data_IF_893398415684
#
_entry.id   IF_893398415684
#
_cell.length_a   1.000
_cell.length_b   1.000
_cell.length_c   1.000
_cell.angle_alpha   90.00
_cell.angle_beta   90.00
_cell.angle_gamma   90.00
#
_symmetry.space_group_name_H-M   'P 1'
#
loop_
_entity.id
_entity.type
_entity.pdbx_description
1 polymer ?
#
# COMPACT_ATOMS: atom_id res chain seq x y z
N UNK A 1 1.84 9.83 2.94
CA UNK A 1 1.72 8.43 3.17
C UNK A 1 1.37 7.95 2.25
N UNK A 2 1.18 6.40 1.88
CA UNK A 2 0.87 5.75 0.93
C UNK A 2 0.65 5.99 -0.22
N UNK A 3 -0.38 6.94 -0.57
CA UNK A 3 -0.93 7.15 -1.46
C UNK A 3 -0.18 8.02 -2.58
N UNK A 4 0.61 9.26 -1.74
CA UNK A 4 1.19 10.38 -2.53
C UNK A 4 3.01 9.53 -2.54
N UNK A 5 2.96 8.66 -1.81
CA UNK A 5 4.74 7.76 -2.17
C UNK A 5 4.72 6.30 -2.69
N UNK A 6 3.70 5.92 -3.13
CA UNK A 6 3.78 4.51 -4.09
C UNK A 6 4.01 4.91 -5.61
N UNK A 7 3.19 5.99 -5.77
CA UNK A 7 3.02 6.85 -6.78
C UNK A 7 4.84 7.33 -7.70
N UNK A 8 5.14 7.38 -6.91
CA UNK A 8 6.56 8.14 -7.36
C UNK A 8 7.87 7.43 -7.80
N UNK A 9 7.74 5.83 -7.93
CA UNK A 9 8.38 5.03 -8.40
C UNK A 9 7.91 4.27 -9.59
N UNK A 10 6.52 4.64 -10.17
CA UNK A 10 5.58 4.07 -11.22
C UNK A 10 5.47 4.91 -12.06
N UNK A 11 5.81 4.72 -13.24
CA UNK A 11 5.34 5.26 -14.65
C UNK A 11 3.80 5.72 -14.80
N UNK A 12 3.72 6.67 -15.95
CA UNK A 12 2.34 7.05 -15.74
C UNK A 12 1.49 6.79 -16.22
N UNK A 13 1.67 5.45 -17.37
CA UNK A 13 0.45 4.45 -17.94
C UNK A 13 0.24 2.87 -16.69
N UNK A 14 0.69 3.48 -15.36
CA UNK A 14 0.05 2.47 -14.50
C UNK A 14 -0.27 3.29 -13.66
N UNK A 15 -1.72 2.01 -12.49
CA UNK A 15 -1.68 2.39 -11.13
C UNK A 15 -1.32 1.39 -10.04
N UNK A 16 -1.95 1.38 -9.47
CA UNK A 16 -1.79 0.64 -8.27
C UNK A 16 -3.13 0.33 -7.60
N UNK A 17 -3.81 -1.37 -7.54
CA UNK A 17 -4.47 -1.37 -6.70
C UNK A 17 -3.87 -2.24 -5.52
N UNK A 18 -4.36 -1.27 -4.43
CA UNK A 18 -4.20 -1.68 -2.74
C UNK A 18 -4.94 -2.78 -2.32
N UNK A 19 -4.85 -3.83 -1.77
CA UNK A 19 -5.95 -4.65 -1.08
C UNK A 19 -5.98 -4.43 0.07
N UNK A 20 -7.52 -3.85 0.66
CA UNK A 20 -7.39 -3.69 2.49
C UNK A 20 -7.51 -4.49 2.97
N UNK A 21 -7.05 -4.69 3.83
CA UNK A 21 -6.77 -5.84 4.84
C UNK A 21 -5.85 -6.74 4.69
N UNK A 22 -4.92 -6.75 3.56
CA UNK A 22 -3.62 -7.52 3.08
C UNK A 22 -2.87 -7.28 4.54
N UNK A 23 -2.70 -6.08 5.68
CA UNK A 23 -2.21 -6.31 6.67
C UNK A 23 -3.12 -6.05 8.02
N UNK A 24 -2.41 -6.11 8.96
CA UNK A 24 -3.19 -5.59 10.23
C UNK A 24 -2.16 -3.94 10.44
N UNK A 25 -3.58 -2.99 10.27
CA UNK A 25 -3.32 -1.78 10.67
C UNK A 25 -2.48 -1.63 12.21
N UNK A 26 -1.84 -1.13 12.79
CA UNK A 26 -1.53 -1.11 13.95
C UNK A 26 -2.19 -0.33 14.98
N UNK A 27 -2.74 -0.73 16.09
CA UNK A 27 -4.12 0.04 16.29
C UNK A 27 -3.77 1.70 16.60
N UNK A 28 -2.79 2.05 17.22
CA UNK A 28 -2.62 3.52 17.20
C UNK A 28 -3.06 4.20 16.12
N UNK A 29 -2.75 3.58 14.62
CA UNK A 29 -3.65 4.49 13.99
C UNK A 29 -5.15 4.47 14.09
N UNK A 30 -5.50 3.49 14.66
CA UNK A 30 -7.17 3.30 14.52
C UNK A 30 -7.75 4.18 15.69
N UNK A 31 -6.98 4.44 16.94
CA UNK A 31 -6.94 5.16 18.14
C UNK A 31 -7.13 6.59 17.13
N UNK A 32 -6.08 7.42 16.29
CA UNK A 32 -5.73 8.63 15.72
C UNK A 32 -7.19 8.60 14.87
N UNK A 33 -7.59 8.03 14.30
CA UNK A 33 -8.51 7.88 13.46
C UNK A 33 -9.79 7.93 13.97
N UNK A 34 -10.18 7.62 15.28
CA UNK A 34 -11.46 7.54 16.16
C UNK A 34 -11.11 9.11 16.55
N UNK A 35 -10.40 9.39 17.10
CA UNK A 35 -10.08 10.31 18.26
C UNK A 35 -9.92 11.62 17.62
N UNK A 36 -9.19 11.59 16.25
CA UNK A 36 -9.70 12.84 15.37
C UNK A 36 -10.36 12.92 14.47
N UNK A 37 -11.75 12.26 14.55
CA UNK A 37 -12.44 11.72 13.52
C UNK A 37 -12.57 11.93 11.90
N UNK A 38 -11.06 11.15 11.37
CA UNK A 38 -10.11 11.34 10.38
C UNK A 38 -11.26 10.41 9.38
N UNK A 39 -11.27 11.13 8.19
CA UNK A 39 -11.65 9.64 6.72
C UNK A 39 -10.57 9.43 6.22
N UNK A 40 -10.47 7.65 6.16
CA UNK A 40 -9.85 6.69 5.70
C UNK A 40 -8.76 7.50 4.19
N UNK A 41 -9.53 8.26 3.79
CA UNK A 41 -8.73 9.11 2.83
C UNK A 41 -7.45 9.81 3.32
N UNK A 42 -7.76 10.84 4.39
CA UNK A 42 -6.57 11.33 5.02
C UNK A 42 -5.83 10.17 5.57
N UNK A 43 -6.08 9.54 6.09
CA UNK A 43 -5.49 8.28 6.80
C UNK A 43 -4.35 7.66 5.76
N UNK A 44 -4.70 7.04 5.00
CA UNK A 44 -4.05 6.67 3.55
C UNK A 44 -3.07 7.71 3.20
N UNK A 45 -3.24 9.19 3.29
CA UNK A 45 -2.46 10.38 2.76
C UNK A 45 -1.55 10.50 3.44
N UNK A 46 -1.75 10.62 4.81
CA UNK A 46 -1.22 11.20 5.84
C UNK A 46 -0.41 10.41 6.17
N UNK A 47 -0.70 9.23 6.78
CA UNK A 47 -0.11 8.57 7.72
C UNK A 47 0.56 7.02 6.81
N UNK A 48 1.09 6.40 7.74
CA UNK A 48 2.08 4.95 6.80
C UNK A 48 0.99 3.77 6.99
N UNK A 49 0.10 3.91 8.18
CA UNK A 49 -0.51 2.58 8.41
C UNK A 49 0.30 1.47 8.61
N UNK A 50 1.28 1.18 8.78
CA UNK A 50 1.85 0.13 9.17
C UNK A 50 3.18 -0.33 8.25
N UNK A 51 3.07 0.15 6.89
CA UNK A 51 3.80 -0.25 5.95
C UNK A 51 4.78 1.09 5.92
N UNK A 52 6.34 0.48 5.92
CA UNK A 52 7.62 1.26 6.33
C UNK A 52 7.98 1.48 5.11
N UNK A 53 7.60 0.38 4.04
CA UNK A 53 8.45 0.23 2.67
C UNK A 53 7.35 -0.18 1.93
N UNK A 54 7.31 0.08 0.61
CA UNK A 54 6.79 -0.41 -0.25
C UNK A 54 8.02 -1.09 -1.56
N UNK A 55 7.76 -2.71 -2.20
CA UNK A 55 9.15 -2.31 -3.31
C UNK A 55 7.80 -3.41 -4.09
N UNK A 56 7.99 -2.88 -5.25
CA UNK A 56 7.64 -3.41 -6.22
C UNK A 56 8.46 -4.58 -7.30
N UNK A 57 8.18 -5.70 -7.23
CA UNK A 57 8.47 -7.03 -8.15
C UNK A 57 7.64 -7.59 -8.98
N UNK A 58 8.30 -8.50 -9.76
CA UNK A 58 7.42 -9.02 -10.52
C UNK A 58 6.92 -10.22 -9.86
N UNK A 59 5.46 -10.15 -10.21
CA UNK A 59 4.31 -11.05 -9.84
C UNK A 59 4.99 -12.91 -9.52
N UNK A 60 5.59 -13.71 -10.13
CA UNK A 60 6.45 -14.81 -10.07
C UNK A 60 7.78 -14.85 -8.94
N UNK A 61 8.10 -13.54 -8.56
CA UNK A 61 9.20 -13.33 -7.23
C UNK A 61 8.34 -12.84 -6.03
N UNK A 62 6.75 -12.89 -5.85
CA UNK A 62 6.36 -11.79 -5.10
C UNK A 62 6.76 -12.05 -3.84
N UNK A 63 6.06 -13.82 -3.66
CA UNK A 63 6.16 -14.88 -3.18
C UNK A 63 7.26 -15.03 -2.03
N UNK A 64 8.59 -15.30 -2.82
CA UNK A 64 9.72 -15.82 -2.45
C UNK A 64 10.36 -14.25 -2.10
N UNK A 65 10.15 -13.47 -2.34
CA UNK A 65 10.24 -12.00 -1.78
C UNK A 65 10.37 -11.74 -0.29
N UNK A 66 8.98 -12.01 -0.33
CA UNK A 66 8.12 -12.41 1.29
C UNK A 66 8.99 -12.99 1.91
N UNK A 67 8.81 -14.15 1.65
CA UNK A 67 9.57 -15.31 2.35
C UNK A 67 11.17 -14.90 2.81
N UNK A 68 11.49 -14.03 2.04
CA UNK A 68 13.40 -13.67 2.25
C UNK A 68 13.50 -12.66 3.14
N UNK A 69 11.93 -11.45 3.37
CA UNK A 69 12.12 -10.82 4.46
C UNK A 69 11.77 -11.52 5.60
N UNK A 70 11.13 -12.29 5.64
CA UNK A 70 10.53 -13.10 6.86
C UNK A 70 12.03 -13.82 7.51
N UNK A 71 12.55 -14.29 6.58
CA UNK A 71 13.68 -14.63 6.98
C UNK A 71 14.73 -14.06 7.48
N UNK A 72 14.76 -12.44 7.60
CA UNK A 72 15.66 -11.66 7.98
C UNK A 72 14.80 -11.23 9.12
N UNK A 73 14.06 -11.58 9.74
CA UNK A 73 13.08 -11.16 10.74
C UNK A 73 12.12 -9.87 10.79
N UNK A 74 12.06 -9.94 9.71
CA UNK A 74 10.93 -8.51 9.06
C UNK A 74 9.74 -9.02 8.68
N UNK A 75 8.45 -8.05 9.11
CA UNK A 75 7.80 -8.50 8.12
C UNK A 75 6.84 -7.90 7.23
N UNK A 76 6.81 -8.63 6.01
CA UNK A 76 6.14 -8.07 4.82
C UNK A 76 4.73 -8.54 4.35
N UNK A 77 4.19 -8.09 3.41
CA UNK A 77 2.74 -8.61 2.76
C UNK A 77 2.62 -8.21 1.63
N UNK A 78 2.01 -9.03 0.70
CA UNK A 78 1.87 -8.75 -0.59
C UNK A 78 0.37 -8.01 -0.07
N UNK A 79 0.30 -6.22 -0.67
CA UNK A 79 -0.88 -5.57 -0.53
C UNK A 79 -1.42 -5.19 -1.45
N UNK A 80 -0.86 -5.88 -2.71
CA UNK A 80 -1.53 -5.40 -3.77
C UNK A 80 -0.75 -5.34 -5.18
N UNK A 81 -1.25 -4.94 -6.50
CA UNK A 81 -0.77 -4.91 -7.60
C UNK A 81 -0.76 -3.70 -8.76
N UNK A 82 0.50 -3.74 -9.36
CA UNK A 82 0.42 -2.98 -10.47
C UNK A 82 -0.53 -3.06 -11.75
N UNK A 83 -1.24 -2.18 -12.12
CA UNK A 83 -2.39 -2.78 -12.98
C UNK A 83 -2.04 -1.18 -14.39
N UNK A 84 -2.19 -1.27 -15.69
CA UNK A 84 -2.46 -0.70 -16.43
C UNK A 84 -3.81 0.82 -16.25
N UNK A 85 -3.13 1.78 -16.52
CA UNK A 85 -4.32 2.92 -16.27
C UNK A 85 -5.09 2.58 -17.50
N UNK A 86 -6.46 2.75 -16.92
CA UNK A 86 -7.56 3.20 -18.45
C UNK A 86 -8.34 4.69 -18.49
N UNK A 87 -8.34 4.84 -19.49
CA UNK A 87 -8.72 5.82 -19.76
C UNK A 87 -9.89 6.72 -18.66
N UNK A 88 -10.44 6.17 -17.80
CA UNK A 88 -11.39 6.45 -17.38
C UNK A 88 -11.20 6.28 -15.70
N UNK A 89 -9.94 6.18 -15.40
CA UNK A 89 -9.59 6.13 -13.99
C UNK A 89 -8.66 7.65 -14.10
N UNK A 90 -9.12 8.02 -12.87
CA UNK A 90 -8.73 9.37 -12.42
C UNK A 90 -7.78 9.72 -11.60
N UNK A 91 -7.20 8.05 -10.68
CA UNK A 91 -6.32 8.46 -9.82
C UNK A 91 -5.41 6.82 -9.63
N UNK A 92 -4.08 7.09 -9.93
CA UNK A 92 -2.76 6.30 -9.46
C UNK A 92 -2.95 5.56 -8.45
N UNK A 93 -3.75 5.45 -7.43
CA UNK A 93 -3.64 4.17 -6.30
C UNK A 93 -5.18 4.54 -5.98
N UNK A 94 -5.81 3.24 -5.76
CA UNK A 94 -7.26 3.16 -5.75
C UNK A 94 -6.54 1.78 -4.84
N UNK A 95 -7.90 1.70 -3.78
CA UNK A 95 -7.56 0.69 -2.55
C UNK A 95 -9.23 0.05 -3.11
N UNK A 96 -9.04 -1.52 -3.06
CA UNK A 96 -9.94 -1.96 -3.20
C UNK A 96 -10.17 -2.89 -2.26
#
# INVERSE_FOLDING_TARGET
GIDDNVVRVLPASVKVEIKKGSWEIPPVFKFLKEAGNIKDSVMSRTFNNGIGLIAIVPASAAQDVVARVAGMNEKAYIIGEVVPMKKTDDNRVQWI
#
